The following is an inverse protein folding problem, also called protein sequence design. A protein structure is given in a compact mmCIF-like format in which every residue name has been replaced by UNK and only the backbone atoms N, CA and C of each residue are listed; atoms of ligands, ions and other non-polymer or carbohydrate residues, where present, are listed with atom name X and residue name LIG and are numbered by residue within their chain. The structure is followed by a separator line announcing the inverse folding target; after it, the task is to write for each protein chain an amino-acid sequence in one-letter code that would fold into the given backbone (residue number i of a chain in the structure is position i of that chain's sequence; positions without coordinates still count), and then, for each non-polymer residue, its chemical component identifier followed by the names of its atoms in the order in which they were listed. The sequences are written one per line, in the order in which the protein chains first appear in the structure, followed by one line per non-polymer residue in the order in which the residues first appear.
data_IF_116216892091
#
_entry.id   IF_116216892091
#
_cell.length_a   1.000
_cell.length_b   1.000
_cell.length_c   1.000
_cell.angle_alpha   90.00
_cell.angle_beta   90.00
_cell.angle_gamma   90.00
#
_symmetry.space_group_name_H-M   'P 1'
#
loop_
_entity.id
_entity.type
_entity.pdbx_description
1 polymer ?
#
# COMPACT_ATOMS: atom_id res chain seq x y z
N UNK A 1 -9.01 8.59 -7.42
CA UNK A 1 -7.35 7.98 -6.62
C UNK A 1 -7.67 7.86 -5.48
N UNK A 2 -8.64 9.45 -4.45
CA UNK A 2 -8.61 9.31 -3.51
C UNK A 2 -8.77 8.11 -2.80
N UNK A 3 -10.11 7.53 -2.66
CA UNK A 3 -10.97 7.12 -2.44
C UNK A 3 -10.71 5.42 -2.45
N UNK A 4 -9.94 4.85 -3.33
CA UNK A 4 -9.56 3.97 -3.40
C UNK A 4 -8.28 3.94 -2.60
N UNK A 5 -7.39 4.91 -2.14
CA UNK A 5 -6.76 4.94 -1.29
C UNK A 5 -6.86 4.49 -0.14
N UNK A 6 -8.48 5.25 -0.15
CA UNK A 6 -8.95 5.32 1.57
C UNK A 6 -9.67 3.74 1.70
N UNK A 7 -10.16 3.02 0.72
CA UNK A 7 -10.15 1.90 0.82
C UNK A 7 -9.50 0.50 1.21
N UNK A 8 -7.95 1.11 0.49
CA UNK A 8 -7.05 0.53 0.27
C UNK A 8 -6.31 0.30 1.79
N UNK A 9 -6.26 1.50 2.60
CA UNK A 9 -5.89 1.70 3.74
C UNK A 9 -7.14 0.97 4.97
N UNK A 10 -8.47 1.17 4.82
CA UNK A 10 -9.50 0.31 5.71
C UNK A 10 -8.88 -1.07 5.49
N UNK A 11 -8.97 -1.58 4.35
CA UNK A 11 -8.78 -2.53 4.00
C UNK A 11 -7.29 -3.56 5.40
N UNK A 12 -6.54 -2.81 4.89
CA UNK A 12 -5.01 -2.92 5.81
C UNK A 12 -5.08 -2.65 7.31
N UNK A 13 -5.84 -2.12 7.63
CA UNK A 13 -5.92 -1.43 8.93
C UNK A 13 -5.37 -2.21 9.97
N UNK A 14 -5.74 -3.78 10.09
CA UNK A 14 -5.48 -4.92 10.43
C UNK A 14 -3.71 -4.89 10.39
N UNK A 15 -3.54 -4.30 9.80
CA UNK A 15 -2.03 -4.72 9.42
C UNK A 15 -1.31 -3.29 9.84
N UNK A 16 -2.00 -2.78 9.93
CA UNK A 16 -0.84 -0.86 10.63
C UNK A 16 -1.24 -0.47 11.80
N UNK A 17 -0.10 -0.04 12.38
CA UNK A 17 -0.28 0.79 13.51
C UNK A 17 -1.19 1.88 13.14
N UNK A 18 -1.84 2.69 14.18
CA UNK A 18 -2.30 4.12 14.27
C UNK A 18 -1.21 5.04 13.53
N UNK A 19 -0.01 5.46 13.87
CA UNK A 19 0.46 6.17 13.21
C UNK A 19 1.18 5.69 12.12
N UNK A 20 1.11 4.14 11.29
CA UNK A 20 1.60 4.01 9.92
C UNK A 20 0.23 4.33 9.24
N UNK A 21 -0.85 4.40 9.78
CA UNK A 21 -2.06 4.90 8.70
C UNK A 21 -2.37 6.18 8.66
N UNK A 22 -1.75 6.90 10.15
CA UNK A 22 -1.75 8.47 10.06
C UNK A 22 -0.61 9.03 9.03
N UNK A 23 0.58 8.37 8.51
CA UNK A 23 1.28 8.65 7.99
C UNK A 23 0.77 8.78 5.96
N UNK A 24 0.25 7.11 6.34
CA UNK A 24 -0.33 7.26 4.55
C UNK A 24 -1.74 8.35 4.51
N UNK A 25 -1.85 8.24 5.65
CA UNK A 25 -2.92 9.59 5.00
C UNK A 25 -2.92 11.13 4.83
N UNK A 26 -1.36 11.62 5.47
CA UNK A 26 -1.01 12.76 5.63
C UNK A 26 -0.21 12.69 3.80
N UNK A 27 0.62 11.67 2.97
CA UNK A 27 0.64 11.68 2.33
C UNK A 27 -0.25 11.70 0.75
N UNK A 28 -1.26 10.95 1.26
CA UNK A 28 -2.39 11.05 0.56
C UNK A 28 -3.64 12.88 0.90
N UNK A 29 -3.57 13.35 1.57
CA UNK A 29 -3.91 14.45 1.97
C UNK A 29 -3.25 15.94 1.09
N UNK A 30 -2.17 15.04 1.26
CA UNK A 30 -0.80 16.26 0.14
C UNK A 30 -0.85 16.02 -0.82
N UNK A 31 -1.48 14.74 -1.59
CA UNK A 31 -1.45 14.10 -3.01
C UNK A 31 -0.15 13.84 -3.12
N UNK A 32 0.81 13.34 -2.68
CA UNK A 32 1.33 12.08 -2.86
C UNK A 32 1.21 10.58 -3.02
N UNK A 33 0.38 10.42 -3.87
CA UNK A 33 -0.21 8.91 -3.92
C UNK A 33 0.92 7.97 -4.08
N UNK A 34 1.85 8.20 -5.09
CA UNK A 34 3.02 7.22 -5.40
C UNK A 34 3.92 7.27 -3.95
N UNK A 35 4.47 8.14 -3.27
CA UNK A 35 4.73 7.88 -1.89
C UNK A 35 4.05 6.92 -1.10
N UNK A 36 2.64 7.38 -0.70
CA UNK A 36 1.83 6.32 0.13
C UNK A 36 1.77 5.38 -0.39
N UNK A 37 1.64 4.84 -1.33
CA UNK A 37 1.41 3.46 -1.96
C UNK A 37 3.27 2.68 -1.76
N UNK A 38 4.37 3.64 -1.68
CA UNK A 38 5.29 2.80 -1.44
C UNK A 38 5.84 3.05 -0.44
N UNK A 39 5.20 3.85 0.64
CA UNK A 39 5.19 3.56 2.16
C UNK A 39 4.77 2.73 2.59
N UNK A 40 3.25 2.35 2.40
CA UNK A 40 2.42 1.36 2.55
C UNK A 40 3.02 -0.29 2.42
N UNK A 41 3.55 -0.26 0.71
CA UNK A 41 4.82 -1.35 0.67
C UNK A 41 5.87 -1.90 1.30
N UNK A 42 6.23 -0.68 1.56
CA UNK A 42 7.59 -0.87 2.30
C UNK A 42 6.98 -1.40 3.87
N UNK A 43 5.83 -0.91 4.63
CA UNK A 43 5.74 -1.60 6.03
C UNK A 43 4.71 -3.03 5.76
N UNK A 44 4.40 -3.20 5.03
CA UNK A 44 3.94 -4.19 4.44
C UNK A 44 5.01 -5.70 4.55
N UNK A 45 6.26 -5.04 3.88
CA UNK A 45 7.34 -5.94 3.74
C UNK A 45 8.28 -6.20 4.66
N UNK A 46 8.74 -4.95 5.35
CA UNK A 46 9.72 -5.19 6.70
C UNK A 46 8.83 -5.64 8.05
N UNK A 47 7.54 -5.67 7.79
CA UNK A 47 6.88 -6.16 8.93
C UNK A 47 6.31 -7.33 9.02
N UNK A 48 6.95 -7.86 7.43
CA UNK A 48 6.33 -9.56 7.20
C UNK A 48 5.29 -9.55 7.28
N UNK A 49 4.23 -8.71 6.94
CA UNK A 49 2.64 -8.68 7.21
C UNK A 49 2.02 -10.01 6.29
N UNK A 50 1.23 -10.47 6.43
CA UNK A 50 0.43 -11.23 5.77
C UNK A 50 -0.39 -10.68 5.01
N UNK A 51 0.46 -10.55 3.34
CA UNK A 51 -0.56 -9.89 2.44
C UNK A 51 -1.26 -10.83 1.77
N UNK A 52 -2.91 -10.47 1.58
CA UNK A 52 -3.79 -11.51 0.52
C UNK A 52 -3.88 -11.49 -0.38
N UNK A 53 -4.16 -12.26 -1.69
CA UNK A 53 -3.83 -11.98 -2.84
C UNK A 53 -4.91 -10.83 -3.22
N UNK A 54 -6.28 -10.46 -2.28
CA UNK A 54 -6.75 -9.96 -3.38
C UNK A 54 -6.36 -8.16 -2.61
N UNK A 55 -5.46 -8.21 -1.57
CA UNK A 55 -4.83 -7.13 -1.25
C UNK A 55 -4.38 -6.58 -2.26
N UNK A 56 -3.01 -7.63 -2.59
CA UNK A 56 -1.88 -7.59 -3.52
C UNK A 56 -2.81 -6.51 -4.67
N UNK A 57 -3.84 -7.54 -5.31
CA UNK A 57 -4.78 -6.76 -6.33
C UNK A 57 -4.88 -5.66 -6.84
N UNK A 58 -5.81 -5.41 -5.26
CA UNK A 58 -5.93 -3.41 -5.02
C UNK A 58 -4.40 -3.20 -5.53
N UNK A 59 -3.13 -3.51 -4.60
CA UNK A 59 -2.28 -2.14 -4.51
C UNK A 59 -1.67 -2.57 -6.28
N UNK A 60 -1.61 -3.51 -7.06
CA UNK A 60 -1.48 -3.56 -8.34
C UNK A 60 -2.35 -2.52 -9.27
N UNK A 61 -3.46 -2.52 -8.89
CA UNK A 61 -4.11 -1.82 -9.66
C UNK A 61 -3.62 -0.39 -9.87
N UNK A 62 -3.62 -0.29 -8.33
CA UNK A 62 -3.13 1.52 -7.59
C UNK A 62 -1.89 1.84 -8.66
N UNK A 63 -1.05 1.05 -8.27
CA UNK A 63 0.54 1.33 -8.78
C UNK A 63 0.43 1.53 -10.71
N UNK A 64 -0.54 0.78 -11.05
CA UNK A 64 -0.22 0.71 -12.02
C UNK A 64 -1.22 2.07 -12.58
N UNK A 65 -2.25 2.69 -12.02
CA UNK A 65 -2.69 3.35 -12.38
C UNK A 65 -1.88 5.23 -12.03
N UNK A 66 -0.55 4.78 -10.80
CA UNK A 66 0.58 5.89 -10.67
C UNK A 66 1.53 5.84 -11.50
N UNK A 67 1.64 6.91 -11.84
CA UNK A 67 3.37 7.59 -12.55
C UNK A 67 3.94 7.37 -11.11
N UNK A 68 5.73 6.86 -11.43
CA UNK A 68 6.27 7.18 -10.59
C UNK A 68 6.83 6.28 -9.62
N UNK A 69 5.75 5.02 -9.68
CA UNK A 69 5.86 4.29 -8.79
C UNK A 69 7.08 3.01 -9.39
N UNK A 70 8.25 3.23 -8.78
CA UNK A 70 8.75 1.60 -9.04
C UNK A 70 8.65 0.46 -9.26
N UNK A 71 8.63 -0.47 -10.04
CA UNK A 71 8.09 -1.66 -10.52
C UNK A 71 8.19 -2.28 -9.03
N UNK A 72 9.63 -2.63 -8.87
CA UNK A 72 10.11 -3.52 -7.71
C UNK A 72 9.48 -3.40 -6.42
N UNK A 73 9.10 -2.16 -6.17
CA UNK A 73 7.63 -2.07 -4.75
C UNK A 73 6.64 -3.51 -5.01
N UNK A 74 6.37 -3.77 -6.24
CA UNK A 74 5.21 -4.97 -6.41
C UNK A 74 5.83 -6.02 -6.10
N UNK A 75 6.83 -6.24 -6.39
CA UNK A 75 8.00 -7.43 -6.51
C UNK A 75 8.08 -7.75 -4.93
N UNK A 76 8.42 -7.01 -4.44
CA UNK A 76 8.87 -7.11 -3.49
C UNK A 76 7.30 -7.51 -1.75
N UNK A 77 6.21 -7.04 -2.56
CA UNK A 77 5.14 -7.10 -1.94
C UNK A 77 4.75 -8.87 -2.34
N UNK A 78 4.77 -9.10 -3.74
CA UNK A 78 4.32 -9.95 -3.99
C UNK A 78 5.36 -11.25 -3.34
N UNK A 79 6.32 -11.10 -2.90
CA UNK A 79 7.28 -12.22 -2.07
C UNK A 79 6.26 -12.32 -0.69
N UNK A 80 5.36 -11.91 -0.51
CA UNK A 80 4.94 -11.89 0.80
C UNK A 80 3.47 -12.08 0.93
N UNK A 81 3.07 -12.37 0.07
CA UNK A 81 1.34 -12.84 -0.36
C UNK A 81 1.42 -14.06 -0.01
N UNK A 82 0.30 -14.22 0.94
CA UNK A 82 0.26 -15.72 1.33
C UNK A 82 -1.23 -15.94 1.03
N UNK A 83 -1.58 -17.40 0.50
CA UNK A 83 -2.59 -17.88 0.07
C UNK A 83 -3.63 -18.54 1.30
#
# INVERSE_FOLDING_TARGET
MEAEFQELIHSSRGMLSANEASELREFIDAGQFALAIEALCGILVDEEKHVTPELYSRIHSLVETLDGVDPYVLESVRAVVRY
#
